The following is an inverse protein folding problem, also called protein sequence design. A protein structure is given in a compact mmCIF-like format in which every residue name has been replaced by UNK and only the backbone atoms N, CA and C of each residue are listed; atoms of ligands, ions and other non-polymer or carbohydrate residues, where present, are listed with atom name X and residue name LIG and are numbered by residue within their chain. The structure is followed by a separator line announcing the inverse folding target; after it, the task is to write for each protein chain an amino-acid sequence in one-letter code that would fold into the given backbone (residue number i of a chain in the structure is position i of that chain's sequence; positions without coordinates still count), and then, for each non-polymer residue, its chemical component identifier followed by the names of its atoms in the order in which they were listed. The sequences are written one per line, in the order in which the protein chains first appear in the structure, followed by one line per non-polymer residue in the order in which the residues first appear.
data_IF_200448071915
#
_entry.id   IF_200448071915
#
_cell.length_a   1.000
_cell.length_b   1.000
_cell.length_c   1.000
_cell.angle_alpha   90.00
_cell.angle_beta   90.00
_cell.angle_gamma   90.00
#
_symmetry.space_group_name_H-M   'P 1'
#
loop_
_entity.id
_entity.type
_entity.pdbx_description
1 polymer ?
#
# COMPACT_ATOMS: atom_id res chain seq x y z
N UNK A 1 -11.05 42.86 21.70
CA UNK A 1 -10.45 42.54 20.36
C UNK A 1 -9.83 41.35 19.94
N UNK A 2 -8.50 41.35 20.50
CA UNK A 2 -7.53 40.35 20.63
C UNK A 2 -7.52 38.78 20.69
N UNK A 3 -8.37 39.02 21.59
CA UNK A 3 -9.21 37.74 22.31
C UNK A 3 -10.17 36.98 21.30
N UNK A 4 -11.37 37.81 21.14
CA UNK A 4 -12.19 37.65 20.51
C UNK A 4 -11.79 37.21 19.22
N UNK A 5 -10.43 37.06 18.75
CA UNK A 5 -10.01 37.15 17.20
C UNK A 5 -9.44 35.35 17.65
N UNK A 6 -9.18 35.73 18.66
CA UNK A 6 -7.82 33.94 18.67
C UNK A 6 -9.31 33.05 19.01
N UNK A 7 -10.19 33.52 19.63
CA UNK A 7 -11.00 32.26 19.79
C UNK A 7 -12.05 32.14 18.45
N UNK A 8 -11.52 32.91 17.70
CA UNK A 8 -12.77 32.45 16.18
C UNK A 8 -11.32 31.55 15.49
N UNK A 9 -10.23 31.95 15.55
CA UNK A 9 -9.15 31.24 14.70
C UNK A 9 -8.98 29.69 15.41
N UNK A 10 -9.11 29.79 16.97
CA UNK A 10 -9.32 28.32 17.22
C UNK A 10 -10.57 27.87 16.54
N UNK A 11 -11.41 28.32 16.93
CA UNK A 11 -12.80 27.38 16.31
C UNK A 11 -12.74 26.94 14.85
N UNK A 12 -12.19 28.39 14.13
CA UNK A 12 -12.07 27.69 12.45
C UNK A 12 -11.00 26.37 12.67
N UNK A 13 -9.65 26.64 13.18
CA UNK A 13 -8.58 24.74 12.83
C UNK A 13 -9.84 24.14 13.62
N UNK A 14 -10.83 23.73 14.70
CA UNK A 14 -10.83 22.91 15.00
C UNK A 14 -12.26 22.18 13.91
N UNK A 15 -13.05 22.78 13.65
CA UNK A 15 -13.83 22.63 12.23
C UNK A 15 -13.07 21.76 10.94
N UNK A 16 -12.16 22.11 10.39
CA UNK A 16 -11.06 21.72 9.29
C UNK A 16 -10.63 20.01 10.35
N UNK A 17 -10.88 19.84 11.16
CA UNK A 17 -10.49 18.89 11.51
C UNK A 17 -11.40 17.44 11.53
N UNK A 18 -12.19 17.47 11.09
CA UNK A 18 -13.12 16.90 10.47
C UNK A 18 -12.97 15.81 9.48
N UNK A 19 -11.79 15.11 9.28
CA UNK A 19 -11.97 14.07 8.35
C UNK A 19 -11.96 12.74 8.24
N UNK A 20 -13.42 11.88 8.38
CA UNK A 20 -13.20 10.82 8.80
C UNK A 20 -11.80 10.13 7.95
N UNK A 21 -11.87 9.48 9.12
CA UNK A 21 -9.82 8.80 8.45
C UNK A 21 -10.33 7.02 7.53
N UNK A 22 -9.76 7.18 6.52
CA UNK A 22 -10.22 5.59 5.87
C UNK A 22 -9.26 5.05 6.16
N UNK A 23 -9.19 4.26 6.74
CA UNK A 23 -8.31 3.22 7.34
C UNK A 23 -8.06 2.20 6.09
N UNK A 24 -6.61 2.08 5.59
CA UNK A 24 -6.14 1.52 4.70
C UNK A 24 -6.00 0.32 5.27
N UNK A 25 -6.82 -0.91 5.07
CA UNK A 25 -6.33 -1.48 5.24
C UNK A 25 -5.14 -2.28 4.18
N UNK A 26 -4.14 -2.64 4.82
CA UNK A 26 -3.39 -3.57 3.92
C UNK A 26 -3.35 -5.10 4.12
N UNK A 27 -3.40 -5.49 3.12
CA UNK A 27 -3.52 -6.65 2.83
C UNK A 27 -2.34 -7.39 3.25
N UNK A 28 -2.25 -7.88 4.29
CA UNK A 28 -0.77 -8.98 4.68
C UNK A 28 -1.31 -10.43 4.33
N UNK A 29 -0.99 -11.11 3.48
CA UNK A 29 -1.30 -12.70 3.45
C UNK A 29 -0.15 -13.78 3.17
N UNK A 30 -0.46 -14.69 3.29
CA UNK A 30 1.05 -16.19 3.69
C UNK A 30 1.56 -16.06 1.74
N UNK A 31 1.45 -15.10 0.99
CA UNK A 31 1.84 -14.92 -0.14
C UNK A 31 2.96 -14.25 -0.54
N UNK A 32 3.18 -13.33 0.62
CA UNK A 32 4.95 -12.80 0.63
C UNK A 32 5.78 -13.46 1.00
N UNK A 33 5.65 -14.95 0.52
CA UNK A 33 6.92 -15.63 0.18
C UNK A 33 7.35 -15.32 -1.05
N UNK A 34 6.50 -14.83 -2.52
CA UNK A 34 5.98 -15.01 -3.72
C UNK A 34 6.74 -13.58 -3.65
N UNK A 35 6.10 -12.56 -3.38
CA UNK A 35 6.46 -10.80 -3.22
C UNK A 35 6.94 -10.47 -1.66
N UNK A 36 8.47 -10.53 -1.42
CA UNK A 36 8.58 -9.84 -0.34
C UNK A 36 8.78 -8.38 -0.30
N UNK A 37 8.70 -7.74 -1.46
CA UNK A 37 8.96 -5.99 -1.75
C UNK A 37 7.52 -5.43 -0.98
N UNK A 38 6.33 -6.42 -0.68
CA UNK A 38 5.19 -6.08 0.34
C UNK A 38 5.77 -5.80 1.58
N UNK A 39 6.45 -6.64 2.29
CA UNK A 39 6.89 -6.52 3.38
C UNK A 39 7.90 -5.41 3.89
N UNK A 40 8.91 -5.27 3.07
CA UNK A 40 10.14 -4.74 2.68
C UNK A 40 10.60 -4.07 1.57
N UNK A 41 10.52 -3.22 1.40
CA UNK A 41 10.67 -2.72 0.11
C UNK A 41 12.25 -2.54 0.02
N UNK A 42 13.28 -2.54 0.63
CA UNK A 42 14.42 -2.91 0.49
C UNK A 42 14.74 -4.19 -0.51
N UNK A 43 14.26 -5.13 -0.28
CA UNK A 43 14.33 -6.47 -1.04
C UNK A 43 14.27 -6.80 -2.12
N UNK A 44 13.77 -5.39 -3.18
CA UNK A 44 13.90 -4.52 -4.23
C UNK A 44 15.17 -4.72 -5.12
N UNK A 45 15.64 -5.69 -5.97
CA UNK A 45 17.11 -5.93 -6.35
C UNK A 45 17.87 -6.53 -5.23
N UNK A 46 17.43 -7.53 -4.25
CA UNK A 46 17.81 -8.21 -3.73
C UNK A 46 18.81 -9.40 -4.53
N UNK A 47 17.75 -9.85 -5.06
CA UNK A 47 18.04 -10.95 -6.65
C UNK A 47 18.70 -9.61 -8.08
N UNK A 48 19.59 -9.83 -8.20
CA UNK A 48 20.54 -9.53 -9.25
C UNK A 48 19.96 -9.72 -11.12
N UNK A 49 19.07 -9.52 -10.96
CA UNK A 49 18.15 -9.72 -12.22
C UNK A 49 16.47 -8.79 -12.39
N UNK A 50 15.89 -8.69 -12.98
CA UNK A 50 14.83 -8.29 -13.06
C UNK A 50 13.74 -9.60 -12.62
N UNK A 51 12.88 -9.02 -11.75
CA UNK A 51 11.91 -9.82 -11.10
C UNK A 51 10.23 -9.78 -11.00
N UNK A 52 9.46 -10.52 -11.34
CA UNK A 52 8.16 -9.97 -12.02
C UNK A 52 7.04 -11.33 -11.85
N UNK A 53 6.83 -10.80 -10.49
CA UNK A 53 5.42 -11.46 -9.99
C UNK A 53 3.99 -11.39 -10.22
N UNK A 54 3.12 -12.31 -10.33
CA UNK A 54 1.41 -12.03 -10.82
C UNK A 54 1.14 -12.81 -9.85
N UNK A 55 -0.31 -12.44 -9.01
CA UNK A 55 -0.60 -13.44 -8.28
C UNK A 55 -2.02 -12.93 -8.04
N UNK A 56 -2.63 -14.23 -7.59
CA UNK A 56 -4.45 -13.76 -7.35
C UNK A 56 -4.72 -14.80 -6.40
N UNK A 57 -5.32 -14.18 -5.40
CA UNK A 57 -5.80 -14.93 -4.35
C UNK A 57 -7.59 -14.51 -4.61
N UNK A 58 -8.11 -16.08 -3.91
CA UNK A 58 -9.36 -15.89 -3.66
C UNK A 58 -10.03 -16.67 -2.56
N UNK A 59 -10.79 -15.90 -1.76
CA UNK A 59 -11.18 -16.35 -0.13
C UNK A 59 -12.53 -16.68 -0.28
N UNK A 60 -12.54 -17.80 0.42
CA UNK A 60 -14.00 -19.09 0.27
C UNK A 60 -13.68 -18.99 -1.01
N UNK A 61 -13.44 -20.24 -1.62
CA UNK A 61 -13.35 -20.97 -3.30
C UNK A 61 -14.86 -21.41 -2.95
N UNK A 62 -15.25 -21.12 -4.36
CA UNK A 62 -16.80 -21.94 -5.00
C UNK A 62 -17.99 -20.34 -3.93
N UNK A 63 -17.39 -19.67 -3.38
CA UNK A 63 -18.82 -18.56 -3.07
C UNK A 63 -18.76 -17.23 -4.24
N UNK A 64 -19.85 -16.87 -4.75
CA UNK A 64 -20.12 -15.96 -5.37
C UNK A 64 -19.98 -14.84 -4.50
N UNK A 65 -19.13 -13.72 -5.64
CA UNK A 65 -18.94 -12.18 -4.72
C UNK A 65 -18.09 -12.62 -3.65
N UNK A 66 -17.15 -13.71 -3.76
CA UNK A 66 -16.22 -13.81 -2.31
C UNK A 66 -14.95 -13.03 -2.37
N UNK A 67 -14.41 -12.26 -1.48
CA UNK A 67 -13.16 -11.76 -1.84
C UNK A 67 -11.84 -11.88 -2.56
N UNK A 68 -11.66 -11.35 -3.07
CA UNK A 68 -10.60 -11.76 -4.17
C UNK A 68 -9.54 -10.09 -4.26
N UNK A 69 -8.57 -10.68 -4.50
CA UNK A 69 -6.95 -10.13 -4.55
C UNK A 69 -6.31 -10.21 -5.54
N UNK A 70 -5.96 -9.43 -6.87
CA UNK A 70 -4.76 -9.38 -7.44
C UNK A 70 -3.89 -8.64 -7.76
N UNK A 71 -2.56 -9.37 -7.42
CA UNK A 71 -1.35 -8.42 -7.48
C UNK A 71 -0.64 -8.40 -8.42
N UNK A 72 0.16 -7.74 -9.11
CA UNK A 72 1.08 -7.79 -10.17
C UNK A 72 2.08 -6.57 -9.22
N UNK A 73 3.54 -7.44 -9.14
CA UNK A 73 4.69 -6.81 -8.67
C UNK A 73 6.40 -6.83 -10.41
N UNK A 74 6.65 -5.83 -10.17
CA UNK A 74 8.11 -5.67 -10.26
C UNK A 74 9.03 -5.23 -9.95
N UNK A 75 10.55 -5.57 -9.90
CA UNK A 75 11.56 -5.23 -9.49
C UNK A 75 12.94 -5.20 -9.75
N UNK A 76 13.50 -4.78 -10.29
CA UNK A 76 15.25 -4.56 -10.57
C UNK A 76 16.45 -3.54 -9.82
N UNK A 77 17.47 -4.44 -9.88
CA UNK A 77 18.71 -3.44 -9.60
C UNK A 77 18.86 -2.75 -10.63
N UNK A 78 19.25 -1.62 -10.39
CA UNK A 78 19.93 -0.78 -11.27
C UNK A 78 21.23 -1.03 -11.61
N UNK A 79 21.72 -1.08 -13.01
CA UNK A 79 23.28 -1.46 -13.40
C UNK A 79 24.25 -1.24 -12.75
N UNK A 80 23.94 0.30 -12.29
CA UNK A 80 24.97 0.81 -11.24
C UNK A 80 25.21 1.38 -10.31
N UNK A 81 24.19 1.01 -9.46
CA UNK A 81 23.62 2.29 -8.18
C UNK A 81 23.37 1.01 -6.90
N UNK A 82 23.70 1.28 -5.92
CA UNK A 82 23.27 0.64 -4.90
C UNK A 82 21.45 0.97 -4.69
N UNK A 83 20.88 0.98 -5.67
CA UNK A 83 19.43 1.59 -5.60
C UNK A 83 18.62 0.38 -6.71
N UNK A 84 17.53 0.02 -6.52
CA UNK A 84 16.55 -1.01 -7.07
C UNK A 84 15.23 -0.06 -6.93
N UNK A 85 14.68 -0.46 -8.40
CA UNK A 85 13.14 0.37 -8.75
C UNK A 85 11.87 -0.49 -8.95
N UNK A 86 11.21 -0.90 -7.96
CA UNK A 86 10.03 -1.89 -8.33
C UNK A 86 8.62 -0.88 -8.22
N UNK A 87 7.39 -1.43 -8.30
CA UNK A 87 6.27 -1.27 -8.78
C UNK A 87 5.54 -2.08 -8.43
N UNK A 88 4.76 -2.17 -7.35
CA UNK A 88 3.49 -2.75 -6.61
C UNK A 88 2.46 -2.49 -7.25
N UNK A 89 1.42 -3.53 -8.05
CA UNK A 89 0.19 -3.28 -8.37
C UNK A 89 -0.46 -4.08 -7.73
N UNK A 90 -1.41 -3.81 -6.68
CA UNK A 90 -2.85 -4.16 -6.06
C UNK A 90 -4.12 -3.86 -5.91
N UNK A 91 -5.00 -4.51 -6.54
CA UNK A 91 -6.52 -4.87 -6.60
C UNK A 91 -6.88 -5.49 -5.77
N UNK A 92 -7.65 -5.14 -4.64
CA UNK A 92 -8.38 -5.49 -4.09
C UNK A 92 -9.76 -5.63 -3.80
N UNK A 93 -10.28 -6.64 -3.97
CA UNK A 93 -11.78 -6.73 -4.03
C UNK A 93 -12.33 -6.83 -2.73
N UNK A 94 -13.03 -6.48 -1.72
CA UNK A 94 -13.55 -6.99 -0.81
C UNK A 94 -14.74 -7.67 -0.80
#
# INVERSE_FOLDING_TARGET
MKKTFLHITFAFILTLSWKSGIAQLVPVYSQYLVNQTIINPAYAGANDCLNINALYRQQWAGYEGAPSTRTLSAHSPLKNRAVALGLNLVNDVI
#
